data_IF_958810312109
#
_entry.id   IF_958810312109
#
_cell.length_a   1.000
_cell.length_b   1.000
_cell.length_c   1.000
_cell.angle_alpha   90.00
_cell.angle_beta   90.00
_cell.angle_gamma   90.00
#
_symmetry.space_group_name_H-M   'P 1'
#
loop_
_entity.id
_entity.type
_entity.pdbx_description
1 polymer ?
#
# COMPACT_ATOMS: atom_id res chain seq x y z
N UNK A 1 -5.74 -45.10 13.38
CA UNK A 1 -4.78 -44.61 12.07
C UNK A 1 -4.42 -43.02 12.25
N UNK A 2 -3.03 -42.13 12.16
CA UNK A 2 -3.38 -41.07 12.54
C UNK A 2 -3.16 -40.56 11.09
N UNK A 3 -3.87 -39.17 10.55
CA UNK A 3 -4.26 -38.76 9.56
C UNK A 3 -2.86 -37.83 9.06
N UNK A 4 -1.59 -38.13 8.25
CA UNK A 4 -0.76 -37.72 7.59
C UNK A 4 -1.17 -35.93 7.27
N UNK A 5 -0.49 -35.20 7.91
CA UNK A 5 -0.39 -33.57 7.07
C UNK A 5 0.49 -33.22 6.25
N UNK A 6 -0.84 -33.29 4.80
CA UNK A 6 -0.24 -33.10 3.17
C UNK A 6 0.57 -31.66 3.94
N UNK A 7 1.05 -31.15 3.43
CA UNK A 7 2.18 -30.08 3.34
C UNK A 7 1.54 -29.55 1.76
N UNK A 8 0.59 -28.46 1.71
CA UNK A 8 0.16 -27.95 0.75
C UNK A 8 0.06 -26.53 0.14
N UNK A 9 1.12 -26.00 -0.74
CA UNK A 9 1.59 -24.62 -0.87
C UNK A 9 0.18 -23.84 -0.57
N UNK A 10 0.63 -22.36 -0.11
CA UNK A 10 -0.14 -21.37 0.51
C UNK A 10 -1.43 -20.99 -0.92
N UNK A 11 -0.06 -20.61 -2.07
CA UNK A 11 -0.80 -20.28 -3.21
C UNK A 11 -1.99 -21.10 -3.59
N UNK A 12 -1.95 -22.36 -3.62
CA UNK A 12 -2.80 -23.82 -4.14
C UNK A 12 -4.34 -23.22 -3.44
N UNK A 13 -3.68 -23.17 -1.87
CA UNK A 13 -4.83 -22.91 -0.99
C UNK A 13 -5.84 -21.89 -1.13
N UNK A 14 -5.26 -20.59 -2.07
CA UNK A 14 -5.87 -19.44 -1.66
C UNK A 14 -6.23 -19.31 -2.92
N UNK A 15 -6.61 -20.24 -4.34
CA UNK A 15 -7.42 -20.45 -5.29
C UNK A 15 -9.19 -20.65 -5.09
N UNK A 16 -10.27 -20.14 -5.61
CA UNK A 16 -11.38 -20.46 -5.64
C UNK A 16 -11.96 -22.05 -4.99
N UNK A 17 -12.75 -22.52 -4.56
CA UNK A 17 -12.71 -23.61 -4.32
C UNK A 17 -13.31 -24.49 -5.47
N UNK A 18 -13.74 -23.94 -6.68
CA UNK A 18 -13.65 -24.25 -7.91
C UNK A 18 -12.73 -24.76 -8.40
N UNK A 19 -11.40 -24.13 -8.35
CA UNK A 19 -9.97 -24.39 -8.90
C UNK A 19 -9.46 -25.72 -7.83
N UNK A 20 -10.07 -26.48 -7.07
CA UNK A 20 -9.56 -26.86 -5.88
C UNK A 20 -8.34 -26.47 -4.60
N UNK A 21 -8.90 -25.03 -4.40
CA UNK A 21 -8.20 -24.46 -3.56
C UNK A 21 -9.41 -24.26 -2.19
N UNK A 22 -9.41 -23.14 -1.35
CA UNK A 22 -9.96 -22.96 0.03
C UNK A 22 -10.88 -21.77 -0.36
N UNK A 23 -10.90 -21.52 -1.22
CA UNK A 23 -11.31 -20.23 -1.53
C UNK A 23 -10.66 -19.15 -0.11
N UNK A 24 -9.72 -19.21 0.40
CA UNK A 24 -9.10 -18.16 1.31
C UNK A 24 -8.69 -17.08 0.75
N UNK A 25 -8.43 -16.00 0.94
CA UNK A 25 -8.19 -14.89 0.21
C UNK A 25 -6.82 -14.64 0.46
N UNK A 26 -5.73 -14.93 -0.37
CA UNK A 26 -4.29 -14.58 -0.60
C UNK A 26 -3.96 -13.36 0.71
N UNK A 27 -2.85 -13.73 2.04
CA UNK A 27 -2.23 -12.75 2.76
C UNK A 27 -1.70 -11.74 1.87
N UNK A 28 -1.02 -11.74 0.98
CA UNK A 28 -0.36 -10.95 0.18
C UNK A 28 -0.86 -10.22 -0.73
N UNK A 29 -2.17 -10.51 -1.40
CA UNK A 29 -3.06 -9.96 -1.74
C UNK A 29 -3.88 -8.91 -0.40
N UNK A 30 -4.62 -9.65 0.31
CA UNK A 30 -4.64 -8.91 1.91
C UNK A 30 -3.54 -7.58 2.14
N UNK A 31 -2.50 -7.94 2.29
CA UNK A 31 -1.24 -7.39 2.79
C UNK A 31 -1.34 -5.94 1.98
N UNK A 32 -1.18 -6.26 -0.17
CA UNK A 32 -1.47 -4.91 -0.18
C UNK A 32 -2.80 -4.47 -1.18
N UNK A 33 -3.68 -4.84 -0.56
CA UNK A 33 -5.02 -3.77 -0.40
C UNK A 33 -5.05 -3.31 0.67
N UNK A 34 -4.62 -3.64 2.21
CA UNK A 34 -4.61 -3.18 3.23
C UNK A 34 -3.54 -1.73 3.08
N UNK A 35 -2.08 -1.73 2.37
CA UNK A 35 -1.17 -1.26 1.98
C UNK A 35 -1.51 0.23 1.36
N UNK A 36 -2.28 0.10 0.57
CA UNK A 36 -2.86 0.66 -0.49
C UNK A 36 -3.78 1.47 0.20
N UNK A 37 -4.81 0.70 0.81
CA UNK A 37 -6.06 1.50 1.49
C UNK A 37 -4.93 2.48 2.81
N UNK A 38 -4.41 1.86 3.61
CA UNK A 38 -3.23 3.00 4.77
C UNK A 38 -3.00 4.30 3.90
N UNK A 39 -2.03 4.13 2.57
CA UNK A 39 -1.60 5.20 1.79
C UNK A 39 -2.62 5.72 1.36
N UNK A 40 -3.26 5.69 1.41
CA UNK A 40 -4.78 6.25 0.57
C UNK A 40 -5.16 7.36 1.96
N UNK A 41 -5.53 6.34 2.77
CA UNK A 41 -6.19 7.31 4.19
C UNK A 41 -5.33 8.06 4.86
N UNK A 42 -4.06 8.38 5.04
CA UNK A 42 -3.03 8.97 5.13
C UNK A 42 -2.79 10.03 4.29
N UNK A 43 -3.33 10.33 2.96
CA UNK A 43 -3.13 11.75 2.28
C UNK A 43 -4.75 12.34 2.37
N UNK A 44 -5.60 11.16 2.64
CA UNK A 44 -7.17 12.07 2.41
C UNK A 44 -7.84 12.59 3.60
N UNK A 45 -7.25 11.36 4.88
CA UNK A 45 -8.17 11.52 6.09
C UNK A 45 -7.32 12.70 6.96
N UNK A 46 -8.22 14.03 7.54
CA UNK A 46 -7.32 14.71 8.55
C UNK A 46 -7.51 13.79 9.74
N UNK A 47 -6.73 13.02 10.74
CA UNK A 47 -6.84 12.15 11.28
C UNK A 47 -5.56 12.48 12.14
N UNK A 48 -5.78 11.99 13.56
CA UNK A 48 -4.63 11.78 14.43
C UNK A 48 -3.29 10.96 13.93
N UNK A 49 -3.78 10.39 13.56
CA UNK A 49 -2.41 8.59 12.59
C UNK A 49 -2.39 9.22 11.33
N UNK A 50 -2.91 9.95 10.72
CA UNK A 50 -2.77 10.73 9.72
C UNK A 50 -1.50 11.13 9.55
N UNK A 51 -1.92 12.29 11.03
CA UNK A 51 -0.55 13.40 11.02
C UNK A 51 0.36 13.23 11.63
N UNK A 52 0.31 11.70 12.64
CA UNK A 52 1.62 11.25 13.01
C UNK A 52 2.62 10.51 12.20
N UNK A 53 1.60 9.82 11.14
CA UNK A 53 2.38 9.30 10.20
C UNK A 53 3.13 10.51 9.15
N UNK A 54 2.85 11.23 8.83
CA UNK A 54 3.46 12.55 8.21
C UNK A 54 4.32 12.75 8.63
N UNK A 55 4.38 13.58 10.01
CA UNK A 55 5.08 13.70 11.07
C UNK A 55 6.63 12.89 11.11
N UNK A 56 6.36 11.62 10.96
CA UNK A 56 7.27 10.28 11.24
C UNK A 56 7.98 10.55 9.83
N UNK A 57 7.21 10.36 8.58
CA UNK A 57 7.95 9.79 7.47
C UNK A 57 7.73 10.94 6.38
N UNK A 58 7.92 12.54 6.87
CA UNK A 58 7.90 13.82 5.79
C UNK A 58 9.67 13.73 6.45
N UNK A 59 10.35 12.76 5.50
CA UNK A 59 11.55 13.47 4.97
C UNK A 59 11.46 14.73 4.21
N UNK A 60 12.10 15.64 5.19
CA UNK A 60 11.86 17.29 4.25
C UNK A 60 11.94 17.09 3.04
N UNK A 61 11.03 16.83 1.64
CA UNK A 61 10.67 16.86 0.60
C UNK A 61 9.52 17.87 -0.21
N UNK A 62 9.97 18.71 -0.76
CA UNK A 62 8.67 19.96 -0.90
C UNK A 62 7.73 19.58 -1.57
N UNK A 63 7.79 18.23 -1.93
CA UNK A 63 6.55 17.40 -2.99
C UNK A 63 6.01 16.65 -2.25
N UNK A 64 4.91 15.90 -3.00
CA UNK A 64 4.48 14.61 -2.15
C UNK A 64 4.79 13.10 -3.03
N UNK A 65 5.53 13.95 -4.74
CA UNK A 65 5.54 12.33 -5.19
C UNK A 65 7.23 12.77 -5.27
N UNK A 66 8.11 13.73 -4.92
CA UNK A 66 9.67 13.24 -4.17
C UNK A 66 9.96 13.18 -3.37
N UNK A 67 9.49 11.90 -2.82
CA UNK A 67 9.71 11.39 -1.78
C UNK A 67 11.15 10.62 -1.83
N UNK A 68 12.50 11.17 -1.67
CA UNK A 68 13.53 10.41 -1.63
C UNK A 68 14.07 10.01 -0.06
N UNK A 69 14.22 8.35 -0.57
CA UNK A 69 14.92 7.90 0.27
C UNK A 69 16.07 8.15 1.57
N UNK A 70 15.22 8.98 2.33
CA UNK A 70 15.82 9.16 3.65
C UNK A 70 15.40 8.65 4.66
N UNK A 71 16.16 7.60 5.29
CA UNK A 71 16.18 6.78 6.13
C UNK A 71 15.18 6.36 6.39
N UNK A 72 14.47 5.82 5.71
CA UNK A 72 13.40 4.86 5.91
C UNK A 72 13.67 3.73 7.44
N UNK A 73 13.19 4.40 8.18
CA UNK A 73 12.97 3.31 9.57
C UNK A 73 11.82 2.82 9.76
N UNK A 74 10.61 3.04 9.39
CA UNK A 74 9.65 2.54 9.39
C UNK A 74 9.31 1.49 8.14
N UNK A 75 9.33 0.01 8.75
CA UNK A 75 8.52 -1.02 8.11
C UNK A 75 7.09 -0.77 7.65
N UNK A 76 6.53 0.11 8.11
CA UNK A 76 5.08 0.36 7.36
C UNK A 76 5.34 1.27 6.01
N UNK A 77 5.92 2.47 6.65
CA UNK A 77 6.79 3.33 4.76
C UNK A 77 7.39 2.23 3.65
N UNK A 78 7.97 1.44 3.93
CA UNK A 78 8.75 0.68 3.28
C UNK A 78 7.43 -0.41 1.88
N UNK A 79 6.63 -0.69 3.50
CA UNK A 79 5.40 -1.30 2.48
C UNK A 79 4.32 -0.33 1.87
N UNK A 80 4.29 0.79 2.35
CA UNK A 80 3.49 1.98 1.48
C UNK A 80 4.32 2.45 0.05
N UNK A 81 5.41 2.01 0.03
CA UNK A 81 6.41 2.13 -1.25
C UNK A 81 6.59 1.45 -2.24
N UNK A 82 6.45 0.35 -1.55
CA UNK A 82 6.37 -1.01 -2.21
C UNK A 82 4.91 -1.07 -3.52
N UNK A 83 4.15 -0.38 -2.66
CA UNK A 83 2.68 -0.40 -3.60
C UNK A 83 2.66 1.04 -4.42
N UNK A 84 3.46 1.98 -4.01
CA UNK A 84 3.60 3.29 -4.60
C UNK A 84 3.05 2.88 -6.14
N UNK A 85 3.22 2.48 -6.99
CA UNK A 85 3.25 2.98 -8.25
C UNK A 85 1.66 1.94 -8.67
N UNK A 86 1.04 1.08 -8.08
CA UNK A 86 0.42 0.20 -8.21
C UNK A 86 -0.91 0.98 -8.00
N UNK A 87 -0.45 1.92 -6.18
CA UNK A 87 -1.88 3.01 -5.58
C UNK A 87 -1.55 4.03 -6.77
N UNK A 88 -0.44 4.16 -7.32
CA UNK A 88 -0.80 6.18 -8.35
C UNK A 88 -1.52 5.68 -9.77
N UNK A 89 -1.08 4.31 -10.15
CA UNK A 89 -2.08 4.02 -11.57
C UNK A 89 -3.67 3.94 -11.04
N UNK A 90 -4.15 3.49 -9.79
CA UNK A 90 -5.29 3.79 -9.46
C UNK A 90 -5.72 4.73 -8.74
N UNK A 91 -4.99 5.43 -8.39
CA UNK A 91 -5.56 7.04 -7.63
C UNK A 91 -5.69 8.32 -8.66
N UNK A 92 -6.52 8.53 -8.42
CA UNK A 92 -6.94 9.81 -9.31
C UNK A 92 -6.58 10.92 -8.20
N UNK A 93 -5.85 12.14 -8.55
CA UNK A 93 -5.96 13.09 -7.27
C UNK A 93 -6.66 14.17 -8.22
N UNK A 94 -7.74 14.93 -8.07
CA UNK A 94 -8.48 15.93 -8.71
C UNK A 94 -8.05 17.00 -7.64
N UNK A 95 -7.25 18.31 -8.57
CA UNK A 95 -6.89 19.09 -8.13
C UNK A 95 -8.11 20.78 -8.15
N UNK A 96 -8.59 20.83 -6.95
CA UNK A 96 -10.11 21.67 -6.89
C UNK A 96 -9.05 22.90 -6.15
N UNK A 97 -9.00 24.02 -7.23
CA UNK A 97 -8.42 25.24 -7.05
C UNK A 97 -7.07 25.84 -7.81
N UNK A 98 -6.95 26.79 -8.10
CA UNK A 98 -6.11 27.19 -9.20
C UNK A 98 -5.33 27.43 -8.16
N UNK A 99 -3.64 26.62 -8.44
CA UNK A 99 -2.43 26.79 -8.46
C UNK A 99 -2.02 25.70 -8.36
N UNK A 100 -1.94 24.89 -9.60
CA UNK A 100 -0.87 23.55 -9.74
C UNK A 100 -0.03 23.52 -10.73
N UNK A 101 1.83 23.51 -9.85
CA UNK A 101 2.90 23.23 -10.82
C UNK A 101 2.76 22.02 -11.51
N UNK A 102 2.42 21.87 -12.62
CA UNK A 102 2.02 20.54 -13.05
C UNK A 102 3.30 20.18 -14.30
N UNK A 103 4.58 20.80 -13.98
CA UNK A 103 6.12 20.87 -14.51
C UNK A 103 7.02 19.83 -13.84
N UNK A 104 6.50 18.91 -13.14
CA UNK A 104 7.43 17.59 -12.79
C UNK A 104 7.62 16.52 -13.36
N UNK A 105 7.10 16.52 -14.85
CA UNK A 105 7.29 15.23 -15.36
C UNK A 105 8.53 15.41 -16.85
N UNK A 106 9.00 16.76 -16.75
CA UNK A 106 10.36 16.74 -17.62
C UNK A 106 11.55 16.51 -17.55
#
# INVERSE_FOLDING_TARGET
MGKRLQRLSWKKICHPVMENGLGVRSLHDTWKALTIKLRWSSRTKDSLWSKFIESRNIVKCIHPLCSTIGSITSSTWKNMLAVKDIAQEHITVRLIGGSSSLWIDN
#
